data_IF_100812109190
#
_entry.id   IF_100812109190
#
_cell.length_a   1.000
_cell.length_b   1.000
_cell.length_c   1.000
_cell.angle_alpha   90.00
_cell.angle_beta   90.00
_cell.angle_gamma   90.00
#
_symmetry.space_group_name_H-M   'P 1'
#
loop_
_entity.id
_entity.type
_entity.pdbx_description
1 polymer ?
#
# COMPACT_ATOMS: atom_id res chain seq x y z
N UNK A 1 -4.85 11.16 -3.96
CA UNK A 1 -4.26 10.31 -5.41
C UNK A 1 -5.83 9.71 -5.82
N UNK A 2 -5.90 9.04 -7.21
CA UNK A 2 -7.20 8.36 -7.73
C UNK A 2 -7.16 6.95 -7.07
N UNK A 3 -8.16 6.56 -6.91
CA UNK A 3 -8.97 4.92 -6.43
C UNK A 3 -8.31 4.14 -7.18
N UNK A 4 -7.73 3.29 -6.90
CA UNK A 4 -7.70 2.04 -7.90
C UNK A 4 -8.83 1.59 -8.35
N UNK A 5 -9.28 0.97 -9.45
CA UNK A 5 -10.37 0.55 -9.78
C UNK A 5 -10.10 -0.61 -9.85
N UNK A 6 -10.82 -1.42 -8.51
CA UNK A 6 -10.73 -2.91 -8.53
C UNK A 6 -11.93 -3.60 -9.23
N UNK A 7 -11.70 -5.03 -9.59
CA UNK A 7 -12.61 -5.90 -9.87
C UNK A 7 -13.17 -6.27 -9.10
N UNK A 8 -14.88 -6.93 -9.24
CA UNK A 8 -15.31 -7.67 -8.40
C UNK A 8 -14.55 -8.73 -7.43
N UNK A 9 -13.93 -9.39 -8.66
CA UNK A 9 -13.07 -10.57 -8.07
C UNK A 9 -11.91 -10.28 -7.27
N UNK A 10 -11.69 -9.28 -7.42
CA UNK A 10 -9.80 -8.99 -6.81
C UNK A 10 -10.07 -8.01 -5.49
N UNK A 11 -11.69 -7.64 -4.94
CA UNK A 11 -12.61 -7.19 -3.85
C UNK A 11 -12.15 -8.16 -3.26
N UNK A 12 -13.27 -9.60 -3.67
CA UNK A 12 -13.37 -10.35 -3.08
C UNK A 12 -12.41 -11.54 -2.82
N UNK A 13 -10.80 -11.19 -3.39
CA UNK A 13 -9.48 -11.81 -3.05
C UNK A 13 -9.22 -11.17 -1.86
N UNK A 14 -9.10 -9.69 -1.87
CA UNK A 14 -8.87 -8.83 -0.55
C UNK A 14 -9.55 -8.95 0.39
N UNK A 15 -10.83 -9.66 0.20
CA UNK A 15 -11.59 -9.42 1.36
C UNK A 15 -11.75 -11.15 2.08
N UNK A 16 -10.65 -11.77 2.00
CA UNK A 16 -10.30 -13.03 2.43
C UNK A 16 -8.96 -13.15 3.44
N UNK A 17 -8.43 -11.90 3.96
CA UNK A 17 -7.38 -11.58 5.06
C UNK A 17 -7.65 -10.21 5.26
N UNK A 18 -6.89 -10.16 6.61
CA UNK A 18 -6.88 -8.83 7.22
C UNK A 18 -6.24 -7.90 6.46
N UNK A 19 -4.93 -8.03 5.51
CA UNK A 19 -4.38 -6.90 4.80
C UNK A 19 -5.35 -6.68 3.88
N UNK A 20 -5.59 -7.57 2.82
CA UNK A 20 -6.66 -7.38 1.98
C UNK A 20 -7.97 -5.89 2.28
N UNK A 21 -8.63 -6.29 3.49
CA UNK A 21 -9.07 -5.82 4.14
C UNK A 21 -8.75 -4.58 4.23
N UNK A 22 -7.66 -4.38 5.10
CA UNK A 22 -7.25 -3.00 5.45
C UNK A 22 -6.67 -2.29 4.09
N UNK A 23 -6.31 -2.98 2.71
CA UNK A 23 -5.88 -1.72 1.64
C UNK A 23 -7.50 -1.45 1.07
N UNK A 24 -8.33 -2.03 1.28
CA UNK A 24 -9.41 -2.22 0.45
C UNK A 24 -10.26 -0.75 1.39
N UNK A 25 -9.95 -0.85 2.62
CA UNK A 25 -10.11 0.55 3.34
C UNK A 25 -9.22 2.00 2.68
N UNK A 26 -8.39 1.91 2.76
CA UNK A 26 -6.76 2.46 2.23
C UNK A 26 -7.61 3.41 0.69
N UNK A 27 -8.07 2.47 -0.03
CA UNK A 27 -7.81 2.11 -1.22
C UNK A 27 -9.17 3.02 -1.58
N UNK A 28 -10.49 2.95 -0.57
CA UNK A 28 -11.63 4.14 -0.65
C UNK A 28 -11.55 5.39 -0.04
N UNK A 29 -10.50 5.52 0.78
CA UNK A 29 -10.36 6.61 1.48
C UNK A 29 -9.13 7.62 1.09
N UNK A 30 -8.33 6.78 0.63
CA UNK A 30 -7.09 7.69 0.13
C UNK A 30 -6.98 7.03 -1.55
N UNK A 31 -6.96 6.28 -1.60
CA UNK A 31 -6.44 5.95 -3.00
C UNK A 31 -5.21 5.39 -3.21
N UNK A 32 -4.64 4.83 -4.04
CA UNK A 32 -3.24 4.57 -4.41
C UNK A 32 -3.05 2.64 -4.59
N UNK A 33 -1.77 2.52 -4.48
CA UNK A 33 -1.17 1.28 -4.90
C UNK A 33 -1.31 0.01 -3.58
N UNK A 34 -1.75 -1.09 -3.64
CA UNK A 34 -1.27 -1.98 -2.46
C UNK A 34 0.41 -1.88 -2.18
N UNK A 35 0.50 -1.82 -0.89
CA UNK A 35 2.09 -1.90 -0.18
C UNK A 35 1.97 -3.42 -0.56
N UNK A 36 2.54 -3.74 -1.02
CA UNK A 36 3.57 -5.14 -1.18
C UNK A 36 4.62 -5.50 -1.17
N UNK A 37 5.46 -6.71 -0.53
CA UNK A 37 6.81 -7.22 -0.65
C UNK A 37 7.19 -6.50 -1.71
N UNK A 38 8.84 -6.14 -2.09
CA UNK A 38 9.47 -6.31 -2.71
C UNK A 38 10.54 -7.08 -2.97
N UNK A 39 10.50 -8.23 -3.68
CA UNK A 39 11.38 -8.96 -4.07
C UNK A 39 12.57 -8.88 -4.56
N UNK A 40 14.00 -9.11 -3.76
CA UNK A 40 14.23 -9.97 -2.47
C UNK A 40 14.51 -9.25 -1.51
N UNK A 41 14.10 -7.90 -1.69
CA UNK A 41 14.03 -6.71 -0.62
C UNK A 41 13.01 -6.48 0.81
N UNK A 42 12.20 -7.00 0.84
CA UNK A 42 11.09 -7.40 1.49
C UNK A 42 10.22 -5.94 1.50
N UNK A 43 9.50 -5.88 3.14
CA UNK A 43 8.56 -4.68 2.86
C UNK A 43 9.53 -3.19 2.62
N UNK A 44 8.59 -2.73 2.20
CA UNK A 44 9.71 -0.62 2.25
C UNK A 44 10.26 -0.68 3.94
N UNK A 45 11.26 0.48 3.94
CA UNK A 45 11.53 0.73 5.60
C UNK A 45 10.60 1.49 6.31
N UNK A 46 10.59 1.14 7.39
CA UNK A 46 9.10 1.87 8.01
C UNK A 46 8.31 1.32 8.17
N UNK A 47 7.89 0.23 7.30
CA UNK A 47 6.56 -0.73 7.51
C UNK A 47 6.27 -1.55 8.46
N UNK A 48 7.98 -2.60 8.90
CA UNK A 48 7.89 -3.13 10.04
C UNK A 48 7.98 -2.30 11.40
N UNK A 49 8.50 -0.94 11.47
CA UNK A 49 8.72 -0.10 12.46
C UNK A 49 7.29 0.40 13.02
N UNK A 50 6.59 0.94 11.72
CA UNK A 50 5.27 1.18 12.09
C UNK A 50 4.32 -0.28 12.69
N UNK A 51 4.19 -0.96 13.07
CA UNK A 51 3.86 -2.33 13.42
C UNK A 51 3.20 -3.37 12.27
N UNK A 52 3.78 -3.31 10.73
CA UNK A 52 3.25 -3.42 9.35
C UNK A 52 2.67 -2.83 9.09
N UNK A 53 2.16 -3.75 7.50
CA UNK A 53 1.08 -3.04 6.48
C UNK A 53 -0.29 -2.41 7.47
N UNK A 54 -0.88 -3.25 8.00
CA UNK A 54 -2.04 -2.88 8.36
C UNK A 54 -1.84 -1.42 9.09
N UNK A 55 -1.03 -1.25 9.91
CA UNK A 55 -0.99 -0.13 10.59
C UNK A 55 -0.38 1.08 9.58
N UNK A 56 0.35 0.54 8.83
CA UNK A 56 0.89 1.46 7.77
C UNK A 56 -0.84 2.28 6.82
N UNK A 57 -1.23 1.09 6.70
CA UNK A 57 -2.54 1.63 5.83
C UNK A 57 -3.76 2.43 6.95
N UNK A 58 -3.83 2.04 8.00
CA UNK A 58 -4.38 3.01 9.19
C UNK A 58 -3.94 4.42 9.11
N UNK A 59 -2.66 4.31 9.36
CA UNK A 59 -1.94 6.14 9.19
C UNK A 59 -2.02 6.61 8.28
N UNK A 60 -2.33 5.93 6.93
CA UNK A 60 -2.56 6.87 5.93
C UNK A 60 -3.72 7.76 5.74
N UNK A 61 -4.67 6.59 5.88
CA UNK A 61 -6.09 7.43 6.04
C UNK A 61 -6.41 8.07 7.37
N UNK A 62 -5.61 8.16 8.50
CA UNK A 62 -5.81 9.25 9.71
C UNK A 62 -5.39 10.38 8.64
N UNK A 63 -4.20 10.59 8.02
CA UNK A 63 -3.40 11.78 7.42
C UNK A 63 -3.63 12.16 6.04
N UNK A 64 -4.53 11.51 5.41
CA UNK A 64 -5.08 11.64 4.19
C UNK A 64 -3.77 11.52 3.18
N UNK A 65 -3.00 10.54 3.56
CA UNK A 65 -1.85 10.14 2.58
C UNK A 65 -0.99 8.74 1.70
N UNK A 66 -0.97 9.25 0.85
CA UNK A 66 -0.50 6.86 0.74
C UNK A 66 0.62 7.15 1.15
N UNK A 67 0.90 5.47 1.41
CA UNK A 67 1.85 4.70 2.07
C UNK A 67 3.50 5.50 1.61
N UNK A 68 3.35 5.74 -0.04
CA UNK A 68 4.61 6.22 -0.41
C UNK A 68 5.03 7.61 0.21
N UNK A 69 4.31 8.07 0.13
CA UNK A 69 4.04 9.80 1.06
C UNK A 69 4.53 9.77 2.58
N UNK A 70 3.91 8.62 3.60
CA UNK A 70 3.74 8.35 4.57
C UNK A 70 5.38 8.10 4.96
N UNK A 71 6.40 7.02 4.23
CA UNK A 71 7.03 6.28 4.71
C UNK A 71 8.57 7.01 3.99
N UNK A 72 8.26 8.05 3.03
CA UNK A 72 9.06 8.77 2.01
C UNK A 72 9.92 7.52 0.99
N UNK A 73 8.59 7.25 0.72
CA UNK A 73 9.18 5.65 -0.18
C UNK A 73 9.22 6.55 -1.37
N UNK A 74 10.53 6.89 -2.23
CA UNK A 74 11.01 6.52 -3.22
C UNK A 74 11.44 5.83 -3.80
N UNK A 75 10.23 5.63 -5.55
CA UNK A 75 10.32 4.15 -5.88
C UNK A 75 11.72 4.48 -6.68
N UNK A 76 13.08 3.46 -6.44
CA UNK A 76 13.72 3.39 -7.61
C UNK A 76 13.17 3.75 -9.01
N UNK A 77 13.37 5.63 -9.15
CA UNK A 77 14.47 5.32 -10.86
C UNK A 77 14.92 4.74 -11.43
N UNK A 78 13.97 3.70 -12.22
CA UNK A 78 14.70 2.79 -13.16
C UNK A 78 15.67 3.76 -13.76
N UNK A 79 17.12 3.29 -13.68
CA UNK A 79 17.81 3.52 -14.86
C UNK A 79 17.21 2.52 -15.99
N UNK A 80 16.25 2.97 -16.62
CA UNK A 80 16.59 2.97 -18.42
C UNK A 80 17.68 2.15 -18.97
N UNK A 81 18.17 0.48 -18.69
CA UNK A 81 18.54 0.11 -18.96
C UNK A 81 18.85 0.15 -20.88
N UNK A 82 19.41 1.17 -21.15
CA UNK A 82 19.35 1.74 -22.59
C UNK A 82 20.55 0.37 -23.58
#
# INVERSE_FOLDING_TARGET
>A
MAKNELTPEEIELYELDEEGKAYLEYNDKVGGKPLGMIVPFGYPKGVEEMGGVIAVYKECIKQGKTWEDLLGYESPKGDAIE
#
